data_IF_804997457010
#
_entry.id   IF_804997457010
#
_cell.length_a   1.000
_cell.length_b   1.000
_cell.length_c   1.000
_cell.angle_alpha   90.00
_cell.angle_beta   90.00
_cell.angle_gamma   90.00
#
_symmetry.space_group_name_H-M   'P 1'
#
loop_
_entity.id
_entity.type
_entity.pdbx_description
1 polymer ?
#
# COMPACT_ATOMS: atom_id res chain seq x y z
N UNK A 1 -24.40 10.54 0.46
CA UNK A 1 -23.23 9.63 0.19
C UNK A 1 -22.31 10.02 -0.62
N UNK A 2 -22.29 11.35 -1.31
CA UNK A 2 -21.13 11.56 -1.82
C UNK A 2 -20.12 12.04 -0.90
N UNK A 3 -20.51 12.87 -0.12
CA UNK A 3 -19.87 13.59 0.80
C UNK A 3 -18.98 12.93 1.92
N UNK A 4 -19.84 11.76 2.24
CA UNK A 4 -18.71 10.72 3.34
C UNK A 4 -17.57 10.11 2.49
N UNK A 5 -17.54 9.87 1.09
CA UNK A 5 -16.90 9.46 0.15
C UNK A 5 -15.75 10.50 -0.05
N UNK A 6 -15.96 11.34 0.03
CA UNK A 6 -15.29 12.50 0.05
C UNK A 6 -14.29 12.63 1.57
N UNK A 7 -14.63 12.47 2.15
CA UNK A 7 -14.52 12.64 3.67
C UNK A 7 -12.80 11.69 3.57
N UNK A 8 -12.90 10.85 3.05
CA UNK A 8 -11.65 9.97 2.88
C UNK A 8 -10.48 10.48 2.38
N UNK A 9 -10.67 11.80 1.91
CA UNK A 9 -9.03 12.69 1.92
C UNK A 9 -8.88 13.55 2.92
N UNK A 10 -9.61 14.34 3.58
CA UNK A 10 -8.92 14.58 4.65
C UNK A 10 -8.21 13.78 5.74
N UNK A 11 -9.50 12.33 6.04
CA UNK A 11 -9.11 11.50 6.54
C UNK A 11 -7.46 11.03 6.31
N UNK A 12 -7.40 11.09 5.05
CA UNK A 12 -5.50 10.82 5.17
C UNK A 12 -4.75 11.53 5.06
N UNK A 13 -4.99 12.79 5.20
CA UNK A 13 -3.90 14.04 5.43
C UNK A 13 -4.08 13.94 6.89
N UNK A 14 -5.10 14.13 7.80
CA UNK A 14 -5.03 14.17 9.15
C UNK A 14 -4.18 12.86 9.51
N UNK A 15 -4.01 11.57 8.80
CA UNK A 15 -3.17 10.25 9.66
C UNK A 15 -2.07 10.60 9.49
N UNK A 16 -1.73 10.95 8.23
CA UNK A 16 -0.22 11.26 7.77
C UNK A 16 0.53 12.88 8.52
N UNK A 17 -0.81 14.17 9.07
CA UNK A 17 -0.33 14.81 9.87
C UNK A 17 0.41 14.31 11.29
N UNK A 18 -0.81 13.53 11.76
CA UNK A 18 -0.83 13.26 13.34
C UNK A 18 0.57 11.86 13.22
N UNK A 19 1.69 11.20 12.36
CA UNK A 19 2.18 10.81 12.01
C UNK A 19 2.03 8.95 12.24
N UNK A 20 0.93 8.81 12.20
CA UNK A 20 0.66 7.53 12.46
C UNK A 20 0.74 6.64 11.05
N UNK A 21 1.43 5.43 11.21
CA UNK A 21 1.59 4.55 10.59
C UNK A 21 0.90 4.45 9.35
N UNK A 22 1.69 4.98 7.95
CA UNK A 22 1.46 5.24 6.79
C UNK A 22 0.36 3.82 6.39
N UNK A 23 0.43 2.41 6.57
CA UNK A 23 0.23 1.49 6.20
C UNK A 23 -1.44 1.51 6.92
N UNK A 24 -1.06 1.69 7.69
CA UNK A 24 -2.78 1.65 9.06
C UNK A 24 -3.47 2.41 8.32
N UNK A 25 -3.12 3.95 8.28
CA UNK A 25 -3.73 5.34 8.03
C UNK A 25 -4.84 4.60 6.02
N UNK A 26 -3.95 4.41 5.37
CA UNK A 26 -4.33 4.03 3.77
C UNK A 26 -5.17 2.53 3.90
N UNK A 27 -4.61 1.71 4.52
CA UNK A 27 -5.88 0.45 5.19
C UNK A 27 -6.77 1.06 5.88
N UNK A 28 -6.67 1.28 6.82
CA UNK A 28 -8.32 2.15 7.61
C UNK A 28 -9.02 3.31 6.66
N UNK A 29 -8.80 4.03 5.67
CA UNK A 29 -9.01 4.85 5.09
C UNK A 29 -9.86 4.09 3.40
N UNK A 30 -8.92 3.32 3.23
CA UNK A 30 -9.63 2.34 2.10
C UNK A 30 -10.84 1.32 2.67
N UNK A 31 -10.80 0.91 3.73
CA UNK A 31 -12.07 0.03 4.23
C UNK A 31 -12.87 1.39 4.36
N UNK A 32 -12.81 2.20 5.10
CA UNK A 32 -13.79 3.35 5.32
C UNK A 32 -14.44 3.33 3.73
N UNK A 33 -13.99 3.56 3.20
CA UNK A 33 -14.10 4.16 1.72
C UNK A 33 -15.23 3.46 0.77
N UNK A 34 -14.59 2.30 1.29
CA UNK A 34 -15.08 0.88 0.76
C UNK A 34 -16.67 0.52 1.07
N UNK A 35 -16.59 0.52 2.38
CA UNK A 35 -18.14 0.17 3.06
C UNK A 35 -19.08 1.72 2.54
N UNK A 36 -18.52 2.94 2.82
CA UNK A 36 -19.01 3.65 2.08
C UNK A 36 -20.13 3.76 1.40
N UNK A 37 -19.01 3.26 0.39
CA UNK A 37 -19.71 3.01 -0.79
C UNK A 37 -20.91 2.07 -1.32
N UNK A 38 -21.22 1.16 0.02
CA UNK A 38 -21.99 -0.04 0.38
C UNK A 38 -21.70 -1.30 -0.24
N UNK A 39 -20.07 -1.26 -0.58
CA UNK A 39 -19.77 -2.56 -0.26
C UNK A 39 -19.80 -3.56 1.22
N UNK A 40 -19.73 -4.68 0.88
CA UNK A 40 -19.82 -5.56 1.93
C UNK A 40 -18.21 -5.74 2.07
N UNK A 41 -18.04 -5.98 3.67
CA UNK A 41 -16.48 -5.94 4.19
C UNK A 41 -15.69 -6.87 3.45
N UNK A 42 -16.21 -8.18 3.47
CA UNK A 42 -15.68 -9.46 2.40
C UNK A 42 -15.15 -8.95 1.69
N UNK A 43 -15.91 -8.36 0.35
CA UNK A 43 -16.12 -7.98 -0.48
C UNK A 43 -14.55 -6.78 -1.02
N UNK A 44 -14.69 -5.98 0.34
CA UNK A 44 -14.01 -4.61 0.51
C UNK A 44 -12.55 -5.39 0.37
N UNK A 45 -12.18 -6.44 1.27
CA UNK A 45 -11.01 -7.48 1.84
C UNK A 45 -10.54 -8.15 0.30
N UNK A 46 -11.77 -8.61 -0.50
CA UNK A 46 -11.27 -9.45 -1.57
C UNK A 46 -10.39 -8.73 -2.62
N UNK A 47 -11.13 -7.24 -2.65
CA UNK A 47 -10.81 -6.62 -3.56
C UNK A 47 -9.34 -5.29 -3.35
N UNK A 48 -9.45 -5.49 -2.22
CA UNK A 48 -7.69 -4.76 -1.77
C UNK A 48 -6.92 -5.71 -2.59
N UNK A 49 -7.31 -7.44 -1.77
CA UNK A 49 -6.13 -8.74 -1.99
C UNK A 49 -5.87 -8.87 -3.82
N UNK A 50 -6.91 -8.73 -4.52
CA UNK A 50 -7.09 -8.83 -5.83
C UNK A 50 -6.27 -7.64 -6.69
N UNK A 51 -6.68 -6.39 -5.75
CA UNK A 51 -5.70 -4.98 -6.12
C UNK A 51 -4.56 -5.58 -6.40
N UNK A 52 -3.98 -5.86 -5.18
CA UNK A 52 -2.12 -6.30 -4.90
C UNK A 52 -1.86 -7.35 -6.18
N UNK A 53 -2.42 -8.53 -6.87
CA UNK A 53 -2.20 -9.46 -7.56
C UNK A 53 -2.11 -8.58 -8.83
N UNK A 54 -3.43 -8.03 -9.33
CA UNK A 54 -3.54 -6.93 -10.34
C UNK A 54 -2.68 -6.15 -10.59
N UNK A 55 -2.09 -5.55 -9.67
CA UNK A 55 -1.11 -4.31 -9.94
C UNK A 55 0.37 -5.20 -9.30
N UNK A 56 0.85 -6.35 -10.49
CA UNK A 56 1.92 -7.13 -10.31
C UNK A 56 3.21 -5.92 -10.26
N UNK A 57 3.47 -4.57 -10.47
CA UNK A 57 4.40 -4.30 -9.52
C UNK A 57 4.35 -3.62 -8.65
N UNK A 58 3.60 -3.92 -7.73
CA UNK A 58 3.95 -4.21 -6.31
C UNK A 58 4.24 -5.45 -5.69
N UNK A 59 4.36 -6.52 -6.47
CA UNK A 59 5.11 -7.45 -6.24
C UNK A 59 6.29 -7.29 -6.58
N UNK A 60 6.41 -6.89 -7.33
CA UNK A 60 8.26 -6.90 -8.41
C UNK A 60 9.06 -6.17 -6.99
N UNK A 61 8.68 -5.56 -5.68
CA UNK A 61 9.56 -5.41 -4.62
C UNK A 61 10.11 -6.79 -4.11
N UNK A 62 9.34 -8.09 -4.11
CA UNK A 62 9.53 -9.14 -3.51
C UNK A 62 10.10 -9.93 -4.46
N UNK A 63 10.55 -9.75 -5.60
CA UNK A 63 11.70 -9.94 -6.69
C UNK A 63 12.57 -8.90 -6.56
N UNK A 64 12.53 -7.96 -6.20
CA UNK A 64 14.32 -7.18 -5.89
C UNK A 64 14.83 -7.32 -4.89
N UNK A 65 14.02 -7.35 -3.88
CA UNK A 65 14.68 -8.03 -2.61
C UNK A 65 15.68 -9.10 -2.87
N UNK A 66 15.26 -10.57 -3.09
CA UNK A 66 16.43 -11.75 -3.45
C UNK A 66 16.87 -11.57 -3.81
N UNK A 67 17.03 -10.29 -5.55
CA UNK A 67 17.83 -9.68 -6.53
C UNK A 67 19.27 -9.31 -6.15
N UNK A 68 18.24 -8.32 -4.98
CA UNK A 68 19.47 -6.96 -4.30
C UNK A 68 20.08 -8.31 -3.40
N UNK A 69 19.63 -8.92 -2.59
CA UNK A 69 21.04 -9.68 -1.60
C UNK A 69 21.65 -10.94 -2.84
N UNK A 70 21.85 -11.38 -3.37
CA UNK A 70 23.04 -12.26 -4.54
C UNK A 70 23.41 -10.89 -5.12
N UNK A 71 23.13 -9.45 -5.94
CA UNK A 71 23.84 -8.71 -6.30
C UNK A 71 24.64 -8.63 -4.79
N UNK A 72 24.44 -7.89 -4.06
CA UNK A 72 25.41 -6.90 -2.72
C UNK A 72 25.85 -8.36 -2.31
N UNK A 73 25.90 -9.90 -2.54
CA UNK A 73 26.90 -10.85 -1.79
C UNK A 73 28.35 -11.05 -3.01
N UNK A 74 27.65 -10.59 -4.20
CA UNK A 74 28.46 -10.41 -5.24
C UNK A 74 29.11 -8.92 -5.24
N UNK A 75 29.60 -8.47 -4.39
CA UNK A 75 30.16 -7.20 -4.22
C UNK A 75 29.26 -5.77 -5.03
N UNK A 76 28.06 -6.17 -5.21
CA UNK A 76 27.41 -4.26 -6.26
C UNK A 76 27.50 -3.49 -5.15
N UNK A 77 27.76 -3.65 -3.66
CA UNK A 77 27.99 -2.78 -3.12
C UNK A 77 29.52 -1.89 -3.35
N UNK A 78 30.54 -2.54 -3.12
CA UNK A 78 31.42 -2.38 -3.37
C UNK A 78 32.22 -2.06 -4.78
N UNK A 79 31.68 -2.68 -5.77
CA UNK A 79 31.24 -1.32 -7.18
C UNK A 79 31.05 -0.12 -7.61
N UNK A 80 29.90 0.17 -6.80
CA UNK A 80 29.47 1.22 -6.47
C UNK A 80 30.50 2.51 -5.83
N UNK A 81 31.01 1.87 -4.73
CA UNK A 81 31.54 2.89 -4.29
C UNK A 81 32.94 3.43 -4.86
N UNK A 82 33.24 2.96 -5.66
CA UNK A 82 34.78 2.97 -6.44
C UNK A 82 33.85 4.23 -7.94
#
# INVERSE_FOLDING_TARGET
>A
MEWLLLASIPLIVLGFALKINPFLVVTSVGIYAGLVSGFDFVKVVSDIGKSFVDNRYVAIIWLILPLLAVLERKGLREQAKN
#
